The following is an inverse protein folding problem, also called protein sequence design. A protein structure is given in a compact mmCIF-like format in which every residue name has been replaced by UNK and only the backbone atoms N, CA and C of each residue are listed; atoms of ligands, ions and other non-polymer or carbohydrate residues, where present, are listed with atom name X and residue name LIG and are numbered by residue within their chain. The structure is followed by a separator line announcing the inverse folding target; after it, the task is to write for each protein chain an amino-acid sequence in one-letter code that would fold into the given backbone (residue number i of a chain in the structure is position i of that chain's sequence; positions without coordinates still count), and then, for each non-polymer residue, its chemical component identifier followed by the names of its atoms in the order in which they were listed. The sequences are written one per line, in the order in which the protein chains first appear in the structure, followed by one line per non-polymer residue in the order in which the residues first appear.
data_IF_561772526605
#
_entry.id   IF_561772526605
#
_cell.length_a   1.000
_cell.length_b   1.000
_cell.length_c   1.000
_cell.angle_alpha   90.00
_cell.angle_beta   90.00
_cell.angle_gamma   90.00
#
_symmetry.space_group_name_H-M   'P 1'
#
loop_
_entity.id
_entity.type
_entity.pdbx_description
1 polymer ?
#
# COMPACT_ATOMS: atom_id res chain seq x y z
N UNK A 1 14.27 -2.94 -0.08
CA UNK A 1 14.48 -1.80 -0.99
C UNK A 1 14.57 -2.59 -2.72
N UNK A 2 15.93 -3.05 -2.71
CA UNK A 2 16.08 -3.42 -4.34
C UNK A 2 15.90 -4.84 -4.79
N UNK A 3 15.63 -5.46 -3.56
CA UNK A 3 14.79 -7.25 -4.08
C UNK A 3 13.73 -7.01 -4.60
N UNK A 4 12.71 -6.36 -3.31
CA UNK A 4 11.41 -6.31 -3.48
C UNK A 4 10.97 -5.08 -4.90
N UNK A 5 11.87 -4.49 -4.93
CA UNK A 5 11.51 -3.69 -6.60
C UNK A 5 11.73 -4.49 -7.64
N UNK A 6 13.05 -5.11 -7.85
CA UNK A 6 13.08 -6.20 -8.42
C UNK A 6 12.14 -6.77 -9.33
N UNK A 7 10.99 -7.61 -7.73
CA UNK A 7 10.80 -8.59 -8.09
C UNK A 7 9.01 -8.21 -8.36
N UNK A 8 8.67 -6.69 -7.74
CA UNK A 8 7.64 -6.19 -8.17
C UNK A 8 7.69 -5.75 -9.58
N UNK A 9 9.00 -5.45 -10.10
CA UNK A 9 9.18 -5.60 -11.54
C UNK A 9 9.37 -6.75 -12.38
N UNK A 10 9.73 -7.64 -12.18
CA UNK A 10 10.10 -8.74 -12.93
C UNK A 10 8.71 -9.72 -13.56
N UNK A 11 7.36 -9.32 -13.64
CA UNK A 11 6.24 -9.81 -13.80
C UNK A 11 6.02 -11.11 -13.63
N UNK A 12 6.77 -11.98 -12.52
CA UNK A 12 6.98 -13.12 -12.03
C UNK A 12 5.62 -13.58 -11.65
N UNK A 13 4.94 -14.60 -11.96
CA UNK A 13 3.66 -14.71 -11.65
C UNK A 13 3.43 -14.75 -9.98
N UNK A 14 4.41 -15.18 -9.10
CA UNK A 14 4.57 -15.52 -7.57
C UNK A 14 5.24 -13.83 -7.19
N UNK A 15 5.14 -12.90 -7.90
CA UNK A 15 5.92 -11.73 -7.32
C UNK A 15 5.33 -10.90 -6.03
N UNK A 16 3.65 -10.56 -5.95
CA UNK A 16 3.19 -10.10 -5.04
C UNK A 16 3.33 -10.74 -3.52
N UNK A 17 3.05 -12.41 -3.71
CA UNK A 17 3.02 -13.15 -2.83
C UNK A 17 4.51 -13.54 -2.46
N UNK A 18 5.66 -13.27 -3.03
CA UNK A 18 6.97 -13.02 -1.99
C UNK A 18 7.38 -12.36 -1.77
N UNK A 19 7.06 -10.79 -2.11
CA UNK A 19 7.28 -9.17 -1.42
C UNK A 19 6.15 -9.52 -0.06
N UNK A 20 5.38 -9.95 0.11
CA UNK A 20 4.16 -10.79 1.50
C UNK A 20 5.21 -11.28 2.01
N UNK A 21 5.54 -12.26 1.73
CA UNK A 21 5.97 -13.40 2.71
C UNK A 21 7.75 -12.57 3.20
N UNK A 22 8.57 -11.70 2.18
CA UNK A 22 9.61 -10.90 2.61
C UNK A 22 9.10 -9.87 3.90
N UNK A 23 7.74 -9.26 3.77
CA UNK A 23 6.96 -8.66 4.56
C UNK A 23 7.40 -8.65 5.90
N UNK A 24 6.25 -9.96 5.75
CA UNK A 24 6.18 -10.72 7.42
C UNK A 24 7.05 -11.50 7.88
N UNK A 25 8.28 -11.70 6.75
CA UNK A 25 9.90 -11.88 7.61
C UNK A 25 10.37 -10.91 8.36
N UNK A 26 10.17 -9.73 7.42
CA UNK A 26 11.17 -8.67 8.05
C UNK A 26 9.81 -8.17 9.58
N UNK A 27 8.70 -8.24 8.88
CA UNK A 27 7.26 -8.03 10.06
C UNK A 27 8.37 -8.63 12.17
N UNK A 28 8.86 -10.05 11.57
CA UNK A 28 9.49 -10.83 12.81
C UNK A 28 10.44 -10.73 13.18
N UNK A 29 11.27 -10.34 12.40
CA UNK A 29 12.96 -9.96 12.76
C UNK A 29 13.01 -8.75 13.17
N UNK A 30 13.06 -9.23 14.84
CA UNK A 30 13.06 -8.08 16.14
C UNK A 30 14.28 -6.84 15.72
N UNK A 31 15.12 -6.73 14.85
CA UNK A 31 15.44 -5.19 14.08
C UNK A 31 15.67 -4.96 13.18
N UNK A 32 14.54 -5.19 11.98
CA UNK A 32 14.24 -4.66 10.99
C UNK A 32 12.75 -3.78 11.14
N UNK A 33 12.42 -3.05 11.33
CA UNK A 33 11.26 -1.76 11.07
C UNK A 33 10.26 -2.18 10.05
N UNK A 34 9.11 -2.86 9.50
CA UNK A 34 8.33 -2.48 8.20
C UNK A 34 8.64 -1.09 8.25
N UNK A 35 9.07 -0.51 6.50
CA UNK A 35 9.11 0.88 6.25
C UNK A 35 7.82 1.04 5.23
N UNK A 36 7.21 1.98 5.22
CA UNK A 36 5.81 2.41 4.44
C UNK A 36 6.57 2.45 3.09
N UNK A 37 8.07 2.47 2.59
CA UNK A 37 7.95 1.96 1.29
C UNK A 37 8.30 0.63 1.30
N UNK A 38 8.23 -0.37 1.45
CA UNK A 38 8.02 -1.70 1.39
C UNK A 38 6.58 -1.69 1.31
N UNK A 39 5.44 -1.80 1.82
CA UNK A 39 4.02 -1.67 1.81
C UNK A 39 3.73 -1.17 0.16
N UNK A 40 4.49 0.13 -0.24
CA UNK A 40 3.75 1.01 -1.21
C UNK A 40 4.53 -0.32 -2.21
N UNK A 41 6.28 -0.67 -2.62
CA UNK A 41 6.50 -1.66 -3.24
C UNK A 41 5.04 -2.74 -3.51
N UNK A 42 4.57 -2.95 -2.65
CA UNK A 42 3.58 -4.60 -2.24
C UNK A 42 2.40 -3.82 -2.85
N UNK A 43 2.10 -2.58 -2.63
CA UNK A 43 0.88 -1.97 -3.25
C UNK A 43 0.97 -2.05 -4.82
N UNK A 44 2.21 -1.18 -5.34
CA UNK A 44 2.03 -0.92 -6.49
C UNK A 44 2.76 -2.62 -7.58
N UNK A 45 3.13 -3.59 -7.38
CA UNK A 45 2.85 -5.19 -7.40
C UNK A 45 1.07 -5.37 -7.77
N UNK A 46 0.73 -5.29 -6.64
CA UNK A 46 -0.51 -5.56 -6.88
C UNK A 46 -1.49 -4.27 -7.46
N UNK A 47 -1.21 -3.02 -7.97
CA UNK A 47 -1.81 -2.26 -9.28
C UNK A 47 -1.64 -2.74 -10.18
N UNK A 48 -0.44 -2.88 -10.67
CA UNK A 48 0.42 -3.36 -12.04
C UNK A 48 -0.85 -4.84 -12.08
N UNK A 49 -0.95 -4.91 -11.55
CA UNK A 49 -2.14 -6.80 -12.16
C UNK A 49 -3.20 -6.37 -11.76
N UNK A 50 -3.96 -5.12 -11.41
CA UNK A 50 -5.10 -4.61 -11.28
C UNK A 50 -6.03 -5.23 -10.38
N UNK A 51 -4.59 -5.87 -9.31
CA UNK A 51 -5.74 -6.61 -7.88
C UNK A 51 -6.11 -5.77 -6.76
N UNK A 52 -6.89 -5.03 -7.59
CA UNK A 52 -6.91 -3.68 -6.78
C UNK A 52 -7.64 -4.09 -5.02
N UNK A 53 -8.50 -4.70 -4.86
CA UNK A 53 -8.63 -5.25 -3.31
C UNK A 53 -7.34 -5.42 -2.54
N UNK A 54 -6.55 -6.65 -3.21
CA UNK A 54 -5.17 -7.12 -2.20
C UNK A 54 -4.16 -6.03 -2.29
N UNK A 55 -4.19 -4.56 -3.20
CA UNK A 55 -3.50 -3.49 -2.74
C UNK A 55 -4.13 -2.47 -1.84
N UNK A 56 -5.43 -2.44 -1.44
CA UNK A 56 -6.33 -1.60 -0.77
C UNK A 56 -6.34 -2.65 1.05
N UNK A 57 -6.09 -4.00 1.06
CA UNK A 57 -5.87 -4.69 2.39
C UNK A 57 -4.27 -4.62 2.42
N UNK A 58 -3.60 -4.31 1.74
CA UNK A 58 -1.75 -3.80 2.11
C UNK A 58 -1.99 -2.85 2.30
N UNK A 59 -2.79 -1.36 2.07
CA UNK A 59 -2.95 0.02 2.64
C UNK A 59 -3.36 0.46 4.08
N UNK A 60 -4.62 -0.93 4.61
CA UNK A 60 -5.04 -0.92 5.78
C UNK A 60 -4.34 -1.25 6.38
N UNK A 61 -3.54 -2.47 6.27
CA UNK A 61 -2.37 -2.64 6.91
C UNK A 61 -1.27 -1.77 7.31
N UNK A 62 -1.05 -0.60 6.13
CA UNK A 62 -0.12 0.14 6.92
C UNK A 62 -0.65 0.96 7.85
N UNK A 63 -2.33 1.19 7.67
CA UNK A 63 -3.03 2.53 8.35
C UNK A 63 -3.15 1.92 9.87
N UNK A 64 -3.58 0.38 9.82
CA UNK A 64 -3.41 -0.12 11.82
C UNK A 64 -2.31 -0.13 12.20
N UNK A 65 -0.73 -0.04 11.25
CA UNK A 65 0.39 -0.32 12.14
C UNK A 65 0.38 0.92 12.98
N UNK A 66 1.18 0.58 13.95
CA UNK A 66 1.32 1.69 15.02
C UNK A 66 3.08 2.35 14.49
N UNK A 67 2.81 3.80 14.25
CA UNK A 67 3.70 4.38 13.72
C UNK A 67 4.07 4.67 12.53
N UNK A 68 3.26 3.80 11.45
CA UNK A 68 3.43 3.91 9.92
C UNK A 68 2.13 5.36 9.87
N UNK A 69 2.52 5.49 8.68
CA UNK A 69 1.43 6.27 7.96
C UNK A 69 1.80 5.83 6.28
N UNK A 70 0.52 5.88 6.31
CA UNK A 70 0.23 5.86 4.38
C UNK A 70 0.91 7.50 3.92
N UNK A 71 1.31 7.29 3.10
CA UNK A 71 1.94 8.60 1.81
C UNK A 71 0.79 8.68 0.69
N UNK A 72 0.91 9.83 0.15
CA UNK A 72 0.19 9.99 -0.93
C UNK A 72 0.41 9.26 -2.38
N UNK A 73 1.59 8.53 -2.27
CA UNK A 73 1.98 7.59 -3.24
C UNK A 73 0.96 6.09 -3.00
N UNK A 74 0.72 5.69 -1.45
CA UNK A 74 0.06 4.35 -1.11
C UNK A 74 -1.30 4.31 -1.64
N UNK A 75 -1.94 5.57 -1.47
CA UNK A 75 -3.22 5.84 -2.00
C UNK A 75 -3.51 6.34 -3.58
N UNK A 76 -2.51 6.79 -3.95
CA UNK A 76 -2.69 6.79 -5.78
C UNK A 76 -2.28 5.73 -6.01
N UNK A 77 -1.56 4.59 -5.53
CA UNK A 77 -1.24 3.29 -6.26
C UNK A 77 -2.67 2.44 -5.91
N UNK A 78 -3.28 2.40 -5.33
CA UNK A 78 -4.28 1.38 -4.75
C UNK A 78 -5.49 2.21 -5.79
N UNK A 79 -5.62 3.62 -5.90
CA UNK A 79 -6.68 4.11 -6.71
C UNK A 79 -6.47 3.35 -8.16
N UNK A 80 -5.14 3.59 -8.32
CA UNK A 80 -4.60 3.73 -10.07
C UNK A 80 -4.87 1.81 -9.84
N UNK A 81 -4.93 1.08 -8.78
CA UNK A 81 -5.16 -0.24 -8.95
C UNK A 81 -6.92 -0.60 -9.02
N UNK A 82 -7.78 0.01 -8.63
CA UNK A 82 -8.70 -0.17 -8.83
C UNK A 82 -9.34 0.69 -10.25
N UNK A 83 -8.89 1.43 -10.62
CA UNK A 83 -8.54 1.74 -11.96
C UNK A 83 -9.13 1.21 -13.23
N UNK A 84 -7.61 0.22 -13.04
CA UNK A 84 -7.24 -1.06 -13.79
C UNK A 84 -8.16 -2.20 -13.80
N UNK A 85 -8.75 -2.39 -12.36
CA UNK A 85 -9.33 -3.61 -12.06
C UNK A 85 -11.07 -3.87 -12.77
N UNK A 86 -10.92 -3.31 -13.55
CA UNK A 86 -12.58 -2.61 -14.41
C UNK A 86 -13.68 -3.12 -13.41
N UNK A 87 -13.68 -3.37 -12.27
CA UNK A 87 -14.84 -3.56 -10.81
C UNK A 87 -15.82 -2.17 -11.30
N UNK A 88 -16.82 -2.41 -10.77
CA UNK A 88 -18.18 -1.48 -11.21
C UNK A 88 -18.25 -0.82 -9.28
N UNK A 89 -17.58 -1.25 -8.46
CA UNK A 89 -17.65 -0.23 -7.25
C UNK A 89 -16.27 0.78 -7.43
N UNK A 90 -15.15 0.29 -8.79
CA UNK A 90 -14.41 0.99 -8.25
C UNK A 90 -14.57 2.96 -8.47
N UNK A 91 -15.06 3.24 -8.44
CA UNK A 91 -15.36 4.81 -8.72
C UNK A 91 -15.80 5.41 -7.35
N UNK A 92 -16.74 4.45 -6.70
CA UNK A 92 -17.14 4.37 -5.19
C UNK A 92 -16.14 4.49 -4.42
N UNK A 93 -15.09 3.00 -4.65
CA UNK A 93 -13.64 3.28 -3.89
C UNK A 93 -12.66 4.36 -3.60
N UNK A 94 -12.32 4.81 -5.08
CA UNK A 94 -11.62 5.69 -5.39
C UNK A 94 -12.18 6.95 -4.61
N UNK A 95 -13.40 7.55 -4.52
CA UNK A 95 -13.71 8.45 -3.49
C UNK A 95 -13.86 8.30 -1.66
N UNK A 96 -14.49 6.69 -1.56
CA UNK A 96 -14.01 6.70 0.00
C UNK A 96 -12.46 6.73 -0.30
N UNK A 97 -11.03 6.18 -0.71
CA UNK A 97 -9.82 6.70 -0.90
C UNK A 97 -9.51 7.80 -0.71
N UNK A 98 -9.98 8.92 -1.38
CA UNK A 98 -9.24 10.10 -1.45
C UNK A 98 -10.30 11.00 0.00
N UNK A 99 -11.46 10.51 0.38
CA UNK A 99 -11.97 11.13 1.63
C UNK A 99 -10.80 10.83 2.57
N UNK A 100 -10.04 9.86 2.98
CA UNK A 100 -9.78 9.15 3.91
C UNK A 100 -8.37 9.73 3.59
N UNK A 101 -7.81 10.36 2.55
CA UNK A 101 -6.43 10.43 2.34
C UNK A 101 -6.51 12.09 2.76
N UNK A 102 -7.51 12.66 2.57
CA UNK A 102 -8.05 13.99 2.93
C UNK A 102 -7.92 14.44 4.46
N UNK A 103 -8.46 12.97 5.30
CA UNK A 103 -8.90 12.96 6.55
C UNK A 103 -7.67 12.91 7.51
N UNK A 104 -6.84 11.97 6.85
CA UNK A 104 -4.94 11.78 7.32
C UNK A 104 -4.73 12.85 7.46
N UNK A 105 -4.44 14.02 6.28
CA UNK A 105 -3.78 14.51 5.87
C UNK A 105 -3.82 15.69 6.66
N UNK A 106 -5.37 15.86 6.86
CA UNK A 106 -5.66 16.70 8.00
C UNK A 106 -5.39 17.09 9.15
N UNK A 107 -5.49 15.24 9.99
CA UNK A 107 -4.76 14.85 11.21
C UNK A 107 -3.35 15.00 11.39
N UNK A 108 -2.24 14.57 10.29
CA UNK A 108 -1.13 14.51 10.55
C UNK A 108 -0.95 16.54 10.48
N UNK A 109 -1.47 17.26 9.99
CA UNK A 109 -1.46 18.95 10.05
C UNK A 109 -1.48 19.28 11.41
N UNK A 110 -2.94 18.43 12.15
CA UNK A 110 -3.14 19.01 13.50
C UNK A 110 -2.24 18.35 15.05
N UNK A 111 -1.41 17.79 14.28
CA UNK A 111 -0.41 16.75 15.44
C UNK A 111 0.77 17.59 16.11
N UNK A 112 1.14 18.93 14.88
CA UNK A 112 2.57 19.55 15.05
C UNK A 112 2.16 20.86 15.87
N UNK A 113 1.23 20.88 16.44
CA UNK A 113 0.43 22.32 16.95
C UNK A 113 -0.38 22.58 18.43
N UNK A 114 0.63 20.92 19.35
CA UNK A 114 0.07 20.77 20.30
C UNK A 114 1.26 20.69 21.53
#
# INVERSE_FOLDING_TARGET
GIVMNAWSKSQADHGPERCKELLDETKTNKGVAPNVVLYNILIDAYARRGQAREAENVLREIVDAPGLEPDNHSFNNVMNAWYKSDAEDAHTRCKELLSEMSRLATLSNNTEVA
#
